data_IF_277084189661
#
_entry.id   IF_277084189661
#
_cell.length_a   1.000
_cell.length_b   1.000
_cell.length_c   1.000
_cell.angle_alpha   90.00
_cell.angle_beta   90.00
_cell.angle_gamma   90.00
#
_symmetry.space_group_name_H-M   'P 1'
#
loop_
_entity.id
_entity.type
_entity.pdbx_description
1 polymer ?
#
# COMPACT_ATOMS: atom_id res chain seq x y z
N UNK A 1 2.56 -13.88 -15.87
CA UNK A 1 2.58 -13.09 -16.55
C UNK A 1 3.20 -11.61 -16.19
N UNK A 2 2.85 -11.02 -14.81
CA UNK A 2 3.52 -9.78 -14.39
C UNK A 2 4.82 -10.05 -13.70
N UNK A 3 4.89 -11.06 -12.91
CA UNK A 3 5.99 -11.49 -12.25
C UNK A 3 6.94 -12.12 -12.76
N UNK A 4 6.17 -12.55 -14.13
CA UNK A 4 7.88 -13.19 -14.54
C UNK A 4 8.61 -11.93 -15.72
N UNK A 5 7.71 -10.91 -15.89
CA UNK A 5 8.43 -9.44 -16.44
C UNK A 5 9.44 -9.03 -15.65
N UNK A 6 8.37 -9.09 -14.34
CA UNK A 6 9.06 -8.40 -13.06
C UNK A 6 9.42 -9.40 -11.87
N UNK A 7 10.72 -10.27 -12.09
CA UNK A 7 10.57 -10.57 -10.60
C UNK A 7 11.25 -10.18 -9.63
N UNK A 8 11.53 -8.69 -8.93
CA UNK A 8 12.45 -8.46 -8.57
C UNK A 8 11.14 -7.69 -7.93
N UNK A 9 10.62 -7.32 -7.11
CA UNK A 9 9.34 -6.10 -6.57
C UNK A 9 9.59 -6.03 -5.08
N UNK A 10 9.33 -4.21 -4.77
CA UNK A 10 9.11 -4.24 -3.65
C UNK A 10 7.78 -3.44 -3.19
N UNK A 11 7.25 -3.96 -2.57
CA UNK A 11 5.62 -3.95 -1.97
C UNK A 11 5.30 -2.55 -1.07
N UNK A 12 4.32 -1.83 -1.18
CA UNK A 12 3.62 -0.73 0.00
C UNK A 12 2.78 -1.60 0.50
N UNK A 13 3.02 -2.03 1.58
CA UNK A 13 2.13 -3.12 2.01
C UNK A 13 1.44 -2.23 3.58
N UNK A 14 -0.16 -2.54 3.71
CA UNK A 14 -0.98 -1.68 4.28
C UNK A 14 -1.68 -3.04 5.33
N UNK A 15 -1.59 -4.20 4.91
CA UNK A 15 -2.42 -5.30 5.63
C UNK A 15 -3.78 -5.49 5.58
N UNK A 16 -4.24 -4.47 4.08
CA UNK A 16 -5.80 -4.63 3.76
C UNK A 16 -6.05 -5.99 2.80
N UNK A 17 -7.14 -6.03 2.49
CA UNK A 17 -7.55 -6.90 1.40
C UNK A 17 -6.61 -6.85 0.28
N UNK A 18 -6.55 -5.73 -0.88
CA UNK A 18 -5.58 -5.53 -1.70
C UNK A 18 -4.34 -5.97 -1.73
N UNK A 19 -3.31 -5.35 -0.78
CA UNK A 19 -2.45 -5.30 -0.53
C UNK A 19 -1.89 -7.02 -0.19
N UNK A 20 -2.71 -7.24 0.48
CA UNK A 20 -2.05 -8.91 1.14
C UNK A 20 -2.45 -9.72 -0.21
N UNK A 21 -3.85 -9.76 -0.34
CA UNK A 21 -3.55 -10.38 -1.88
C UNK A 21 -2.63 -10.18 -3.17
N UNK A 22 -1.94 -8.78 -3.51
CA UNK A 22 -1.01 -8.65 -4.10
C UNK A 22 0.66 -9.04 -3.32
N UNK A 23 0.73 -9.44 -2.05
CA UNK A 23 1.59 -9.49 -1.49
C UNK A 23 1.74 -11.32 -1.79
N UNK A 24 0.82 -11.90 -1.41
CA UNK A 24 0.37 -13.55 -1.43
C UNK A 24 1.11 -13.67 -2.80
N UNK A 25 0.47 -13.25 -3.93
CA UNK A 25 0.90 -13.50 -5.36
C UNK A 25 2.07 -13.34 -5.41
N UNK A 26 2.77 -11.99 -5.25
CA UNK A 26 3.96 -11.85 -5.58
C UNK A 26 5.01 -12.91 -4.58
N UNK A 27 4.52 -13.49 -3.94
CA UNK A 27 5.64 -14.47 -3.09
C UNK A 27 5.35 -16.05 -3.52
N UNK A 28 4.06 -15.79 -4.65
CA UNK A 28 3.60 -17.36 -5.17
C UNK A 28 4.65 -17.01 -6.53
N UNK A 29 4.98 -15.77 -7.26
CA UNK A 29 5.25 -15.77 -8.37
C UNK A 29 6.50 -15.09 -8.95
N UNK A 30 6.78 -14.32 -8.09
CA UNK A 30 8.15 -13.27 -8.24
C UNK A 30 9.48 -14.16 -7.17
N UNK A 31 10.65 -13.80 -7.86
CA UNK A 31 11.51 -14.46 -7.00
C UNK A 31 11.91 -13.58 -6.07
N UNK A 32 11.83 -12.32 -5.77
CA UNK A 32 12.23 -11.41 -4.66
C UNK A 32 11.05 -10.65 -4.31
N UNK A 33 10.93 -10.78 -3.32
CA UNK A 33 9.33 -9.52 -2.84
C UNK A 33 9.68 -9.55 -1.30
N UNK A 34 10.19 -7.95 -1.52
CA UNK A 34 10.26 -7.10 0.06
C UNK A 34 9.00 -6.46 0.12
N UNK A 35 8.28 -6.40 1.51
CA UNK A 35 6.72 -5.57 1.82
C UNK A 35 7.37 -4.40 2.62
N UNK A 36 6.95 -3.54 2.68
CA UNK A 36 7.03 -2.02 3.61
C UNK A 36 5.77 -1.79 3.61
N UNK A 37 5.77 -1.67 5.05
CA UNK A 37 4.77 -1.13 5.85
C UNK A 37 5.08 0.67 6.58
N UNK A 38 4.12 1.94 6.57
CA UNK A 38 4.33 2.86 6.86
C UNK A 38 4.17 2.77 8.74
N UNK A 39 5.09 3.18 9.51
CA UNK A 39 3.95 3.20 10.99
C UNK A 39 4.16 4.70 11.24
N UNK A 40 2.83 5.14 11.05
CA UNK A 40 3.08 6.80 11.26
C UNK A 40 1.44 7.12 12.46
N UNK A 41 1.35 8.12 12.58
CA UNK A 41 0.16 9.05 13.24
C UNK A 41 -1.00 8.58 12.68
N UNK A 42 -1.13 7.99 11.47
CA UNK A 42 -2.14 7.55 10.47
C UNK A 42 -2.87 6.31 10.36
N UNK A 43 -1.99 5.55 10.98
CA UNK A 43 -2.19 4.01 10.87
C UNK A 43 -2.28 3.56 12.77
N UNK A 44 -3.35 2.92 12.64
CA UNK A 44 -3.74 2.00 14.01
C UNK A 44 -2.52 1.13 14.16
N UNK A 45 -2.72 0.89 15.20
CA UNK A 45 -1.79 -0.23 15.81
C UNK A 45 -2.03 -1.57 15.46
N UNK A 46 -3.75 -1.86 15.42
CA UNK A 46 -4.03 -3.34 15.30
C UNK A 46 -3.55 -3.15 13.65
N UNK A 47 -4.15 -2.65 12.78
CA UNK A 47 -2.98 -2.74 11.58
C UNK A 47 -1.57 -3.08 11.43
N UNK A 48 -0.86 -2.09 11.88
CA UNK A 48 0.82 -2.87 11.84
C UNK A 48 0.79 -4.07 12.54
N UNK A 49 -0.12 -4.60 13.07
CA UNK A 49 0.46 -5.84 14.38
C UNK A 49 -0.39 -6.66 13.04
N UNK A 50 -1.09 -6.46 12.46
CA UNK A 50 -1.72 -7.12 11.38
C UNK A 50 -0.94 -7.89 10.15
N UNK A 51 -0.23 -6.60 9.87
CA UNK A 51 0.33 -6.76 9.10
C UNK A 51 1.93 -7.32 9.04
N UNK A 52 2.47 -7.20 10.15
CA UNK A 52 3.39 -8.35 10.77
C UNK A 52 3.01 -9.65 10.56
N UNK A 53 1.81 -9.99 11.43
CA UNK A 53 1.37 -11.46 11.39
C UNK A 53 1.07 -11.73 10.12
N UNK A 54 0.42 -11.68 9.16
CA UNK A 54 0.26 -11.48 7.51
C UNK A 54 2.17 -11.90 6.80
N UNK A 55 2.60 -11.40 6.93
CA UNK A 55 3.69 -10.98 5.98
C UNK A 55 4.77 -12.51 6.81
N UNK A 56 4.37 -12.89 8.20
CA UNK A 56 5.15 -13.90 8.98
C UNK A 56 4.60 -15.11 8.31
N UNK A 57 3.34 -15.06 8.42
CA UNK A 57 2.99 -16.19 7.88
C UNK A 57 2.89 -16.75 6.23
N UNK A 58 2.99 -15.46 5.01
CA UNK A 58 3.41 -15.54 3.89
C UNK A 58 4.74 -16.02 3.70
N UNK A 59 5.82 -15.52 4.51
CA UNK A 59 6.66 -15.69 4.60
C UNK A 59 7.80 -15.01 3.61
N UNK A 60 7.42 -13.95 3.46
CA UNK A 60 8.28 -12.64 2.94
C UNK A 60 8.93 -11.75 3.71
N UNK A 61 10.06 -11.04 3.38
CA UNK A 61 10.65 -9.93 4.33
C UNK A 61 9.83 -9.19 4.49
N UNK A 62 9.62 -8.05 5.46
CA UNK A 62 8.76 -7.08 5.99
C UNK A 62 9.86 -6.00 6.72
N UNK A 63 9.91 -5.22 5.93
CA UNK A 63 10.04 -3.42 6.74
C UNK A 63 8.76 -2.83 7.38
N UNK A 64 9.36 -2.61 8.70
CA UNK A 64 8.16 -1.57 9.12
C UNK A 64 9.23 -0.45 9.11
N UNK A 65 8.52 0.78 8.48
CA UNK A 65 9.11 2.45 8.27
C UNK A 65 8.44 3.60 9.16
N UNK A 66 9.27 3.78 10.18
CA UNK A 66 8.61 5.00 10.68
C UNK A 66 8.77 6.76 9.94
N UNK A 67 7.45 6.88 10.15
CA UNK A 67 7.53 8.30 9.56
C UNK A 67 6.33 9.58 10.16
N UNK A 68 6.82 10.71 10.66
CA UNK A 68 6.65 11.00 11.60
C UNK A 68 5.59 11.91 10.21
N UNK A 69 4.38 12.11 10.21
CA UNK A 69 4.07 12.60 9.09
C UNK A 69 3.28 14.14 9.18
N UNK A 70 3.56 14.10 11.03
CA UNK A 70 3.08 15.61 11.53
C UNK A 70 4.20 16.97 11.25
N UNK A 71 5.42 16.10 11.04
CA UNK A 71 6.47 17.22 10.79
C UNK A 71 6.34 18.25 9.50
N UNK A 72 4.96 17.39 8.51
CA UNK A 72 4.94 17.80 6.74
C UNK A 72 3.70 18.81 7.38
N UNK A 73 3.73 20.46 7.80
CA UNK A 73 3.03 21.20 7.43
C UNK A 73 2.26 21.54 6.66
N UNK A 74 2.16 20.80 5.05
CA UNK A 74 1.39 20.77 4.19
C UNK A 74 -0.24 19.64 4.63
N UNK A 75 0.47 18.65 5.35
CA UNK A 75 -0.53 17.78 5.40
C UNK A 75 -1.13 17.81 6.83
N UNK A 76 -0.38 18.75 7.99
CA UNK A 76 -0.90 19.08 9.29
C UNK A 76 -2.07 19.81 8.91
N UNK A 77 -2.02 21.13 7.96
CA UNK A 77 -2.93 22.39 7.65
C UNK A 77 -4.40 21.22 6.59
N UNK A 78 -4.17 20.19 6.60
CA UNK A 78 -5.11 19.00 6.18
C UNK A 78 -6.30 19.60 4.98
N UNK A 79 -5.36 20.39 3.86
CA UNK A 79 -5.88 20.57 2.24
C UNK A 79 -6.79 19.91 2.31
N UNK A 80 -7.38 20.54 1.13
CA UNK A 80 -8.33 18.94 -0.13
C UNK A 80 -7.62 18.19 -0.80
N UNK A 81 -6.01 18.45 -1.19
CA UNK A 81 -4.96 17.41 -1.62
C UNK A 81 -4.25 17.13 -0.70
N UNK A 82 -4.32 16.94 0.80
CA UNK A 82 -3.82 16.39 1.21
C UNK A 82 -3.18 14.97 1.66
N UNK A 83 -4.09 14.64 0.59
CA UNK A 83 -3.62 12.72 0.51
C UNK A 83 -2.41 12.41 -0.72
N UNK A 84 -2.43 13.75 -1.63
CA UNK A 84 -1.30 13.69 -2.67
C UNK A 84 0.12 14.18 -1.56
N UNK A 85 0.13 14.99 -0.93
CA UNK A 85 1.59 15.20 0.01
C UNK A 85 1.71 14.36 0.73
N UNK A 86 1.03 13.60 1.69
CA UNK A 86 1.10 12.85 2.36
C UNK A 86 1.43 11.09 1.71
N UNK A 87 1.07 10.77 0.35
CA UNK A 87 0.89 10.07 -0.77
C UNK A 87 2.75 9.89 -0.45
N UNK A 88 2.67 11.53 -1.15
CA UNK A 88 4.33 11.32 -1.52
C UNK A 88 5.36 11.54 -0.77
N UNK A 89 4.92 12.28 0.70
CA UNK A 89 6.21 11.97 1.39
C UNK A 89 6.23 10.14 2.22
N UNK A 90 4.91 9.30 2.19
CA UNK A 90 4.61 7.86 2.19
C UNK A 90 6.45 7.34 1.09
N UNK A 91 5.82 7.66 0.25
CA UNK A 91 6.02 6.23 -0.91
C UNK A 91 7.31 6.65 -1.30
N UNK A 92 7.97 8.58 -1.07
CA UNK A 92 9.07 8.69 -1.55
C UNK A 92 10.33 7.87 0.00
N UNK A 93 9.53 7.91 1.53
CA UNK A 93 10.37 6.86 1.97
C UNK A 93 10.75 5.76 2.09
N UNK A 94 9.67 5.24 1.13
CA UNK A 94 9.16 3.52 1.24
C UNK A 94 10.22 3.17 -0.27
N UNK A 95 10.54 4.12 -1.56
CA UNK A 95 11.66 3.87 -2.41
C UNK A 95 12.83 4.40 -1.83
N UNK A 96 13.12 5.22 -0.99
CA UNK A 96 14.28 4.98 -0.13
C UNK A 96 14.90 4.40 0.48
N UNK A 97 14.14 3.50 0.91
CA UNK A 97 14.28 1.77 1.33
C UNK A 97 14.65 1.10 0.38
N UNK A 98 13.38 0.77 -0.69
CA UNK A 98 13.55 -0.07 -1.67
C UNK A 98 14.84 -0.67 -2.40
N UNK A 99 15.76 0.96 -2.89
CA UNK A 99 16.51 1.29 -3.48
C UNK A 99 17.25 0.55 -2.65
N UNK A 100 17.98 1.21 -1.42
CA UNK A 100 18.69 0.91 -0.21
C UNK A 100 18.87 -0.75 -0.25
N UNK A 101 17.64 -1.60 -0.59
CA UNK A 101 17.29 -2.66 -0.62
C UNK A 101 17.76 -3.67 -1.73
N UNK A 102 18.03 -2.82 -2.61
CA UNK A 102 18.55 -3.06 -4.37
C UNK A 102 16.89 -3.13 -5.13
N UNK A 103 16.04 -3.14 -4.77
CA UNK A 103 14.56 -2.84 -5.19
C UNK A 103 14.63 -1.77 -6.24
N UNK A 104 14.14 -2.02 -8.05
CA UNK A 104 14.38 -0.71 -8.62
C UNK A 104 12.50 -0.84 -9.34
N UNK A 105 11.75 -1.30 -8.58
CA UNK A 105 10.27 -1.60 -8.70
C UNK A 105 9.24 -1.57 -7.52
N UNK A 106 8.57 -0.51 -7.52
CA UNK A 106 7.72 -0.03 -6.14
C UNK A 106 6.31 -1.00 -6.37
N UNK A 107 5.75 -1.49 -5.96
CA UNK A 107 4.23 -1.63 -6.27
C UNK A 107 2.93 -1.51 -5.28
N UNK A 108 1.82 -0.66 -5.25
CA UNK A 108 0.95 -0.56 -4.71
C UNK A 108 -0.52 -1.69 -4.93
N UNK A 109 -1.16 -1.61 -3.73
CA UNK A 109 -2.51 -2.48 -4.26
C UNK A 109 -3.52 -2.02 -4.53
N UNK A 110 -3.44 -0.19 -5.32
CA UNK A 110 -4.59 0.14 -5.61
C UNK A 110 -5.23 -1.11 -6.95
N UNK A 111 -6.88 -1.06 -6.87
CA UNK A 111 -7.38 -2.15 -8.25
C UNK A 111 -7.90 -1.08 -8.86
N UNK A 112 -8.52 -2.21 -10.12
CA UNK A 112 -9.65 -1.35 -11.05
C UNK A 112 -10.95 -1.07 -10.39
N UNK A 113 -11.42 -0.82 -9.13
CA UNK A 113 -12.55 -0.33 -8.63
C UNK A 113 -12.26 1.20 -7.74
N UNK A 114 -11.07 1.32 -7.94
CA UNK A 114 -10.32 2.32 -6.94
C UNK A 114 -11.27 3.77 -8.11
N UNK A 115 -11.58 4.19 -7.42
CA UNK A 115 -12.23 5.57 -7.80
C UNK A 115 -11.26 7.01 -8.25
N UNK A 116 -11.75 7.07 -9.42
CA UNK A 116 -11.19 8.65 -10.12
C UNK A 116 -11.12 9.61 -8.91
N UNK A 117 -12.05 9.34 -7.90
CA UNK A 117 -12.27 10.37 -6.88
C UNK A 117 -11.03 10.77 -6.22
N UNK A 118 -10.03 9.66 -6.08
CA UNK A 118 -8.47 9.54 -5.27
C UNK A 118 -7.63 10.37 -6.25
N UNK A 119 -7.81 11.22 -7.24
CA UNK A 119 -7.01 12.04 -8.42
C UNK A 119 -5.82 12.47 -7.57
N UNK A 120 -5.94 13.36 -6.53
CA UNK A 120 -4.27 13.72 -5.80
C UNK A 120 -3.57 12.61 -5.42
N UNK A 121 -4.10 12.08 -4.94
CA UNK A 121 -3.46 9.55 -4.71
C UNK A 121 -2.46 9.05 -5.97
N UNK A 122 -3.68 9.22 -6.90
CA UNK A 122 -3.05 8.63 -7.99
C UNK A 122 -2.28 9.79 -8.85
N UNK A 123 -2.35 10.70 -8.63
CA UNK A 123 -0.78 12.00 -9.18
C UNK A 123 -0.15 11.55 -8.71
N UNK A 124 0.14 11.23 -7.22
CA UNK A 124 1.77 11.00 -6.15
C UNK A 124 2.31 9.57 -6.84
N UNK A 125 1.39 8.45 -7.15
CA UNK A 125 2.07 7.42 -7.75
C UNK A 125 2.47 7.68 -8.65
N UNK A 126 1.53 7.85 -9.72
CA UNK A 126 2.59 8.23 -10.74
C UNK A 126 3.81 8.94 -11.19
N UNK A 127 3.74 10.16 -10.62
CA UNK A 127 4.86 10.94 -10.50
C UNK A 127 6.16 10.13 -9.67
N UNK A 128 5.75 9.51 -8.89
CA UNK A 128 6.78 8.80 -7.91
C UNK A 128 7.28 7.04 -9.03
N UNK A 129 6.15 6.82 -9.88
CA UNK A 129 6.56 5.45 -10.84
C UNK A 129 6.13 4.45 -9.71
N UNK A 130 5.51 4.54 -8.80
CA UNK A 130 4.91 3.70 -8.24
C UNK A 130 4.03 2.53 -9.17
N UNK A 131 3.59 1.78 -9.56
CA UNK A 131 3.01 0.55 -10.60
C UNK A 131 1.95 0.05 -9.34
N UNK A 132 1.24 0.17 -10.00
CA UNK A 132 -0.28 -0.97 -9.63
C UNK A 132 -1.14 -2.50 -10.55
N UNK A 133 -0.60 -2.96 -10.03
CA UNK A 133 -0.42 -4.05 -11.03
C UNK A 133 -1.98 -5.06 -10.68
N UNK A 134 -2.55 -4.73 -9.70
CA UNK A 134 -4.25 -5.00 -9.66
C UNK A 134 -4.86 -4.45 -10.14
N UNK A 135 -5.00 -3.05 -10.99
CA UNK A 135 -5.41 -2.26 -11.05
C UNK A 135 -4.94 -2.51 -13.17
N UNK A 136 -3.40 -2.64 -12.99
CA UNK A 136 -3.30 -2.38 -15.02
C UNK A 136 -4.43 -3.99 -15.51
N UNK A 137 -4.48 -5.10 -14.52
CA UNK A 137 -4.51 -6.36 -14.98
C UNK A 137 -6.27 -6.42 -14.62
N UNK A 138 -7.08 -5.56 -14.47
CA UNK A 138 -8.51 -4.76 -14.33
C UNK A 138 -8.82 -5.55 -13.23
N UNK A 139 -8.67 -5.91 -12.08
CA UNK A 139 -9.06 -6.60 -10.91
C UNK A 139 -9.83 -6.11 -10.30
N UNK A 140 -10.75 -5.94 -10.08
CA UNK A 140 -11.33 -5.17 -9.26
C UNK A 140 -11.71 -5.83 -7.42
N UNK A 141 -12.30 -4.77 -7.10
CA UNK A 141 -12.58 -5.03 -5.44
C UNK A 141 -13.43 -6.40 -5.16
N UNK A 142 -14.22 -6.64 -5.66
CA UNK A 142 -15.27 -7.80 -5.75
C UNK A 142 -14.65 -9.11 -6.07
N UNK A 143 -13.38 -8.93 -7.27
CA UNK A 143 -12.90 -10.19 -7.64
C UNK A 143 -11.60 -10.27 -6.58
N UNK A 144 -10.71 -9.33 -6.38
CA UNK A 144 -10.11 -9.51 -5.22
C UNK A 144 -10.37 -10.54 -4.13
N UNK A 145 -11.29 -9.92 -3.40
CA UNK A 145 -12.25 -10.59 -1.89
C UNK A 145 -12.52 -12.27 -2.83
N UNK A 146 -13.29 -12.32 -3.57
CA UNK A 146 -13.63 -13.60 -4.05
C UNK A 146 -12.01 -14.49 -4.30
N UNK A 147 -11.01 -14.05 -4.85
CA UNK A 147 -9.64 -15.02 -4.61
C UNK A 147 -8.84 -15.35 -3.36
N UNK A 148 -9.09 -13.74 -3.09
CA UNK A 148 -8.39 -14.27 -1.47
C UNK A 148 -9.18 -14.76 -0.40
N UNK A 149 -10.92 -14.86 -0.54
CA UNK A 149 -11.31 -16.33 -0.12
C UNK A 149 -11.14 -17.54 -0.85
N UNK A 150 -10.81 -17.74 -1.99
CA UNK A 150 -10.83 -19.35 -2.32
C UNK A 150 -8.65 -19.55 -1.89
N UNK A 151 -8.11 -18.53 -1.63
CA UNK A 151 -6.85 -18.93 -1.24
C UNK A 151 -6.83 -18.81 0.39
N UNK A 152 -7.57 -19.17 1.05
CA UNK A 152 -8.09 -18.86 2.46
C UNK A 152 -7.70 -17.63 2.90
N UNK A 153 -7.14 -16.87 2.51
CA UNK A 153 -6.80 -15.33 3.17
C UNK A 153 -7.88 -14.69 4.29
N UNK A 154 -7.05 -14.67 5.43
CA UNK A 154 -8.24 -13.56 6.85
C UNK A 154 -8.61 -12.66 5.97
N UNK A 155 -8.06 -12.04 5.70
CA UNK A 155 -8.18 -10.38 4.91
C UNK A 155 -9.27 -10.33 3.62
N UNK A 156 -10.02 -11.47 3.02
CA UNK A 156 -10.84 -11.76 2.04
C UNK A 156 -12.36 -10.85 2.46
N UNK A 157 -12.65 -10.98 3.52
CA UNK A 157 -13.86 -9.88 3.91
C UNK A 157 -13.55 -8.86 4.73
N UNK A 158 -12.19 -8.41 5.37
CA UNK A 158 -11.79 -7.19 6.02
C UNK A 158 -12.50 -5.92 5.14
N UNK A 159 -12.66 -4.88 6.32
CA UNK A 159 -13.98 -4.17 6.09
C UNK A 159 -12.77 -2.97 5.42
N UNK A 160 -12.78 -1.97 4.15
CA UNK A 160 -11.82 -0.79 4.03
C UNK A 160 -11.84 -0.07 5.27
N UNK A 161 -10.69 0.19 5.85
CA UNK A 161 -10.37 1.26 7.06
C UNK A 161 -9.62 2.29 6.59
N UNK A 162 -10.42 3.29 6.83
CA UNK A 162 -10.27 4.48 6.12
C UNK A 162 -8.41 5.28 7.16
N UNK A 163 -7.84 5.98 6.24
CA UNK A 163 -6.95 7.00 7.27
C UNK A 163 -7.59 7.55 8.59
N UNK A 164 -6.99 7.26 9.64
CA UNK A 164 -7.33 8.21 10.68
C UNK A 164 -7.63 10.00 10.05
N UNK A 165 -6.47 10.34 9.18
CA UNK A 165 -6.81 12.00 8.98
C UNK A 165 -8.00 12.11 8.49
N UNK A 166 -8.92 11.04 7.64
CA UNK A 166 -10.11 11.15 7.35
C UNK A 166 -11.10 11.60 8.58
N UNK A 167 -11.06 11.32 9.43
CA UNK A 167 -12.06 12.33 10.90
C UNK A 167 -12.11 13.31 11.24
N UNK A 168 -10.96 13.99 10.61
CA UNK A 168 -10.97 15.86 10.81
C UNK A 168 -11.33 15.93 9.36
N UNK A 169 -12.31 17.38 9.69
CA UNK A 169 -12.87 17.66 8.78
C UNK A 169 -11.98 18.76 7.80
N UNK A 170 -12.00 18.42 6.52
CA UNK A 170 -11.15 19.21 5.68
C UNK A 170 -10.97 20.79 6.05
N UNK A 171 -9.76 21.31 5.93
CA UNK A 171 -9.17 22.44 6.04
C UNK A 171 -8.93 23.09 8.32
N UNK A 172 -9.64 21.92 8.79
CA UNK A 172 -9.36 21.67 10.36
C UNK A 172 -7.63 21.33 10.88
N UNK A 173 -6.87 21.39 11.03
CA UNK A 173 -5.18 21.16 11.64
C UNK A 173 -5.74 19.98 12.57
#
# INVERSE_FOLDING_TARGET
AFFEAHPRVAIAFSGGVDSTYLVTAAAQYAQSVHAYTIDSAFVPRFELEGAKALTKKIGITHTLLPIDVLQNETVVQNPKDRCYFCKKAVFSTIWKAAKKDGYNLLLDGTNASDDASDRPGMKALAELDVLSPLRLCGLTKSLIRERSRALGLPTWNKPSYACLATRIPTGEP
#
